data_IF_968063912225
#
_entry.id   IF_968063912225
#
_cell.length_a   1.000
_cell.length_b   1.000
_cell.length_c   1.000
_cell.angle_alpha   90.00
_cell.angle_beta   90.00
_cell.angle_gamma   90.00
#
_symmetry.space_group_name_H-M   'P 1'
#
loop_
_entity.id
_entity.type
_entity.pdbx_description
1 polymer ?
#
# COMPACT_ATOMS: atom_id res chain seq x y z
N UNK A 1 2.35 5.35 -4.97
CA UNK A 1 2.85 4.59 -4.25
C UNK A 1 4.42 4.74 -3.81
N UNK A 2 5.53 4.69 -4.86
CA UNK A 2 7.07 5.14 -4.55
C UNK A 2 7.22 6.42 -4.11
N UNK A 3 6.20 7.55 -4.96
CA UNK A 3 6.85 8.96 -4.32
C UNK A 3 6.67 8.80 -3.03
N UNK A 4 5.61 8.51 -2.16
CA UNK A 4 4.94 8.31 -0.75
C UNK A 4 5.79 7.85 0.24
N UNK A 5 6.73 6.57 -0.51
CA UNK A 5 7.38 5.92 0.36
C UNK A 5 8.54 6.41 0.55
N UNK A 6 9.41 7.17 -0.93
CA UNK A 6 10.80 7.48 -0.62
C UNK A 6 10.59 8.81 0.21
N UNK A 7 9.61 10.03 0.06
CA UNK A 7 9.15 11.00 1.04
C UNK A 7 9.88 10.78 2.45
N UNK A 8 9.34 9.39 2.85
CA UNK A 8 8.62 9.26 4.41
C UNK A 8 9.96 8.29 4.51
N UNK A 9 11.13 7.54 3.84
CA UNK A 9 12.37 6.97 3.87
C UNK A 9 13.38 8.74 4.11
N UNK A 10 13.16 9.06 3.58
CA UNK A 10 14.10 10.31 3.45
C UNK A 10 13.96 11.54 4.61
N UNK A 11 12.79 11.46 5.05
CA UNK A 11 12.31 12.12 6.41
C UNK A 11 12.32 11.39 7.88
N UNK A 12 13.81 11.58 8.32
CA UNK A 12 13.77 10.90 9.50
C UNK A 12 12.82 11.21 11.07
N UNK A 13 11.93 12.21 10.77
CA UNK A 13 11.01 12.74 11.65
C UNK A 13 9.56 12.12 11.63
N UNK A 14 9.55 11.46 10.46
CA UNK A 14 8.13 11.00 9.91
C UNK A 14 8.02 9.98 10.59
N UNK A 15 6.53 9.77 11.21
CA UNK A 15 6.03 8.96 12.19
C UNK A 15 4.70 8.59 11.56
N UNK A 16 3.99 7.49 11.34
CA UNK A 16 2.11 7.08 11.47
C UNK A 16 1.86 7.16 12.58
N UNK A 17 2.33 7.89 13.47
CA UNK A 17 1.28 8.30 14.70
C UNK A 17 0.30 9.27 14.91
N UNK A 18 0.66 10.61 13.62
CA UNK A 18 -0.55 11.49 13.76
C UNK A 18 -1.63 11.03 12.64
N UNK A 19 -1.00 10.17 12.15
CA UNK A 19 -2.69 9.75 11.03
C UNK A 19 -3.18 8.07 11.90
N UNK A 20 -2.70 7.78 12.58
CA UNK A 20 -3.57 6.42 13.40
C UNK A 20 -3.86 6.89 15.01
N UNK A 21 -3.47 8.51 15.17
CA UNK A 21 -4.53 8.60 16.33
C UNK A 21 -5.52 9.33 15.85
N UNK A 22 -5.60 9.57 14.57
CA UNK A 22 -7.02 10.40 13.73
C UNK A 22 -7.87 9.17 13.46
N UNK A 23 -7.86 7.73 13.98
CA UNK A 23 -8.29 7.10 13.12
C UNK A 23 -9.84 6.74 13.89
N UNK A 24 -11.02 6.82 12.99
CA UNK A 24 -12.49 7.08 13.75
C UNK A 24 -12.85 5.85 13.14
N UNK A 25 -12.68 4.99 12.61
CA UNK A 25 -13.01 4.04 12.58
C UNK A 25 -12.47 2.26 13.01
N UNK A 26 -12.36 1.56 13.91
CA UNK A 26 -11.40 0.91 14.58
C UNK A 26 -11.09 1.56 15.20
N UNK A 27 -10.83 2.20 16.31
CA UNK A 27 -9.74 2.86 17.50
C UNK A 27 -9.42 2.09 17.96
N UNK A 28 -9.75 1.08 18.68
CA UNK A 28 -8.88 0.12 19.28
C UNK A 28 -7.98 -0.79 18.64
N UNK A 29 -8.71 -0.95 17.19
CA UNK A 29 -7.03 -1.63 16.01
C UNK A 29 -6.20 -0.87 16.43
N UNK A 30 -6.39 0.58 16.01
CA UNK A 30 -5.55 1.39 15.29
C UNK A 30 -4.38 1.70 16.58
N UNK A 31 -5.11 2.14 17.69
CA UNK A 31 -4.44 1.89 19.14
C UNK A 31 -3.61 1.30 19.33
N UNK A 32 -3.47 0.30 19.12
CA UNK A 32 -2.90 -1.22 19.18
C UNK A 32 -1.37 -0.85 18.06
N UNK A 33 -1.46 -0.28 17.11
CA UNK A 33 -0.46 0.15 16.48
C UNK A 33 0.86 1.21 16.74
N UNK A 34 0.27 2.15 17.94
CA UNK A 34 0.26 3.05 18.45
C UNK A 34 1.49 3.17 19.89
N UNK A 35 1.28 1.50 19.84
CA UNK A 35 2.36 0.97 21.27
C UNK A 35 3.66 1.62 20.77
N UNK A 36 4.70 1.73 22.05
CA UNK A 36 5.99 1.75 21.80
C UNK A 36 6.70 0.75 20.96
N UNK A 37 6.23 -0.59 21.34
CA UNK A 37 7.07 -1.67 20.79
C UNK A 37 6.69 -1.93 19.63
N UNK A 38 5.56 -1.56 19.25
CA UNK A 38 4.97 -1.36 17.49
C UNK A 38 5.30 -0.62 16.44
N UNK A 39 4.91 0.81 16.59
CA UNK A 39 5.15 2.01 16.36
C UNK A 39 6.29 2.04 15.17
N UNK A 40 7.57 1.50 15.59
CA UNK A 40 8.89 1.42 15.14
C UNK A 40 8.71 0.79 13.89
N UNK A 41 7.96 -0.28 13.89
CA UNK A 41 7.79 -1.96 13.07
C UNK A 41 6.57 -1.11 12.09
N UNK A 42 5.63 -0.78 12.22
CA UNK A 42 4.65 -0.08 11.35
C UNK A 42 5.09 1.08 10.53
N UNK A 43 5.94 2.02 11.19
CA UNK A 43 6.79 3.25 10.32
C UNK A 43 8.04 2.55 9.72
N UNK A 44 8.60 1.53 9.68
CA UNK A 44 9.60 0.47 8.49
C UNK A 44 8.78 0.59 7.48
N UNK A 45 7.45 -0.42 8.02
CA UNK A 45 6.66 -0.99 6.93
C UNK A 45 5.81 -0.15 5.90
N UNK A 46 5.90 1.25 6.59
CA UNK A 46 5.34 1.94 6.01
C UNK A 46 6.06 2.82 4.63
N UNK A 47 7.22 3.06 5.28
CA UNK A 47 8.30 3.80 4.42
C UNK A 47 8.86 3.01 3.45
N UNK A 48 9.31 2.02 3.92
CA UNK A 48 10.34 0.57 2.80
C UNK A 48 9.21 -0.24 2.23
N UNK A 49 7.71 -0.08 2.60
CA UNK A 49 6.64 -1.25 2.40
C UNK A 49 6.26 -0.57 0.99
N UNK A 50 5.53 1.07 1.14
CA UNK A 50 5.18 1.83 -0.02
C UNK A 50 6.75 2.01 -0.80
N UNK A 51 7.47 2.08 -1.00
CA UNK A 51 9.12 2.40 -1.28
C UNK A 51 8.98 1.16 -2.27
N UNK A 52 9.20 0.00 -1.54
CA UNK A 52 9.58 -1.11 -2.94
C UNK A 52 8.48 -1.42 -3.19
N UNK A 53 6.85 -1.56 -2.92
CA UNK A 53 5.70 -1.88 -3.64
C UNK A 53 5.92 -0.94 -4.87
N UNK A 54 6.59 0.15 -4.85
CA UNK A 54 6.32 1.57 -5.83
C UNK A 54 7.32 1.24 -6.84
N UNK A 55 8.64 0.77 -6.58
CA UNK A 55 9.60 0.52 -7.82
C UNK A 55 9.38 -0.87 -8.29
N UNK A 56 8.85 -2.22 -7.50
CA UNK A 56 8.34 -3.56 -8.03
C UNK A 56 7.35 -2.82 -8.94
N UNK A 57 6.10 -2.22 -9.12
CA UNK A 57 5.44 -1.58 -10.24
C UNK A 57 5.83 -0.86 -11.14
N UNK A 58 6.81 -0.31 -11.04
CA UNK A 58 7.34 1.53 -11.81
C UNK A 58 8.38 0.00 -12.87
N UNK A 59 9.27 -0.81 -12.21
CA UNK A 59 9.56 -2.17 -13.44
C UNK A 59 9.26 -2.79 -13.71
N UNK A 60 8.12 -3.43 -12.98
CA UNK A 60 7.29 -4.45 -13.37
C UNK A 60 7.58 -5.45 -12.92
N UNK A 61 8.00 -6.02 -11.97
CA UNK A 61 9.01 -7.32 -11.48
C UNK A 61 7.88 -7.51 -9.94
N UNK A 62 7.23 -9.03 -10.38
CA UNK A 62 6.59 -8.99 -9.10
C UNK A 62 5.15 -8.45 -8.87
N UNK A 63 5.01 -8.00 -10.03
CA UNK A 63 3.68 -7.29 -10.62
C UNK A 63 2.36 -7.90 -9.41
N UNK A 64 2.40 -9.05 -9.81
CA UNK A 64 1.07 -9.68 -8.83
C UNK A 64 1.13 -9.40 -7.41
N UNK A 65 2.00 -9.78 -6.87
CA UNK A 65 2.32 -10.25 -5.33
C UNK A 65 2.07 -8.75 -4.78
N UNK A 66 2.88 -7.38 -5.84
CA UNK A 66 3.55 -6.10 -5.14
C UNK A 66 1.73 -5.41 -5.18
N UNK A 67 1.00 -6.11 -5.97
CA UNK A 67 -0.57 -5.05 -6.01
C UNK A 67 -1.30 -5.82 -5.04
N UNK A 68 -1.24 -7.25 -4.94
CA UNK A 68 -2.34 -7.79 -4.40
C UNK A 68 -1.37 -7.11 -2.47
N UNK A 69 -0.57 -6.75 -2.08
CA UNK A 69 -0.01 -5.74 -0.91
C UNK A 69 -0.70 -4.74 -1.05
N UNK A 70 0.10 -4.33 -1.90
CA UNK A 70 -0.21 -2.61 -2.15
C UNK A 70 -2.35 -2.32 -2.02
N UNK A 71 -2.51 -3.22 -2.99
CA UNK A 71 -4.10 -3.13 -2.40
C UNK A 71 -4.54 -3.15 -0.89
N UNK A 72 -4.22 -4.34 -0.10
CA UNK A 72 -4.46 -4.47 1.34
C UNK A 72 -4.16 -3.56 1.92
N UNK A 73 -2.59 -2.51 1.64
CA UNK A 73 -2.18 -1.62 2.32
C UNK A 73 -3.05 -0.25 1.75
N UNK A 74 -3.34 -0.29 0.32
CA UNK A 74 -4.99 1.12 0.75
C UNK A 74 -5.38 0.61 1.32
N UNK A 75 -6.32 -0.68 1.53
CA UNK A 75 -7.27 -0.79 2.73
C UNK A 75 -7.21 -0.53 3.84
N UNK A 76 -5.78 -0.80 4.22
CA UNK A 76 -5.57 -0.41 5.69
C UNK A 76 -5.28 1.36 5.65
N UNK A 77 -5.17 1.77 4.63
CA UNK A 77 -5.34 3.61 4.87
C UNK A 77 -6.33 4.08 5.17
N UNK A 78 -7.46 3.44 4.13
CA UNK A 78 -8.80 3.98 4.36
C UNK A 78 -9.14 4.03 5.39
N UNK A 79 -9.10 2.75 6.34
CA UNK A 79 -10.22 2.69 7.40
C UNK A 79 -9.76 3.85 8.71
N UNK A 80 -8.91 4.19 8.59
CA UNK A 80 -8.38 5.64 9.55
C UNK A 80 -9.02 6.83 8.95
N UNK A 81 -9.57 6.78 7.77
CA UNK A 81 -9.99 8.34 7.64
C UNK A 81 -11.57 8.02 7.15
N UNK A 82 -11.96 6.93 7.18
CA UNK A 82 -13.41 6.93 6.75
C UNK A 82 -14.34 7.07 8.32
N UNK A 83 -15.30 8.24 7.88
CA UNK A 83 -16.10 8.56 9.01
C UNK A 83 -17.32 8.28 8.56
N UNK A 84 -17.74 7.27 8.84
CA UNK A 84 -18.95 6.33 7.70
C UNK A 84 -20.02 7.53 8.15
N UNK A 85 -21.06 7.96 6.65
CA UNK A 85 -20.63 7.16 5.50
C UNK A 85 -19.89 8.27 4.69
N UNK A 86 -19.13 9.37 5.31
CA UNK A 86 -18.43 10.33 4.62
C UNK A 86 -16.88 10.19 5.18
N UNK A 87 -16.22 10.55 3.95
CA UNK A 87 -14.20 11.17 4.42
C UNK A 87 -14.18 12.19 4.54
N UNK A 88 -13.66 13.04 5.71
CA UNK A 88 -13.58 14.39 6.26
C UNK A 88 -12.61 15.13 5.06
N UNK A 89 -12.66 15.79 5.10
CA UNK A 89 -11.48 16.51 4.21
C UNK A 89 -11.56 16.15 2.35
N UNK A 90 -12.39 15.13 2.50
CA UNK A 90 -11.72 14.52 1.02
C UNK A 90 -13.30 15.17 0.19
N UNK A 91 -14.65 15.61 0.84
CA UNK A 91 -15.71 16.06 -0.13
C UNK A 91 -16.57 14.24 -0.84
N UNK A 92 -16.23 13.30 -0.26
CA UNK A 92 -16.52 12.44 -0.92
C UNK A 92 -17.27 11.66 0.37
N UNK A 93 -17.78 10.52 -0.64
CA UNK A 93 -18.69 9.68 0.22
C UNK A 93 -17.67 8.25 0.65
N UNK A 94 -18.32 6.82 0.69
CA UNK A 94 -17.54 5.66 0.69
C UNK A 94 -16.38 6.16 -0.15
N UNK A 95 -16.53 6.11 -1.02
CA UNK A 95 -15.13 6.55 -1.82
C UNK A 95 -14.40 7.50 -2.22
N UNK A 96 -13.07 7.37 -1.93
CA UNK A 96 -11.98 8.02 -2.15
C UNK A 96 -10.82 7.36 -3.31
N UNK A 97 -9.52 8.14 -2.88
CA UNK A 97 -8.21 7.83 -3.12
C UNK A 97 -7.84 6.36 -3.22
N UNK A 98 -7.70 5.65 -2.17
CA UNK A 98 -7.52 5.10 -1.32
C UNK A 98 -7.83 3.34 -2.05
N UNK A 99 -9.59 3.42 -2.11
CA UNK A 99 -10.57 2.75 -3.05
C UNK A 99 -10.39 2.44 -4.47
N UNK A 100 -9.95 3.60 -4.70
CA UNK A 100 -9.71 3.42 -6.62
C UNK A 100 -8.28 3.44 -6.54
N UNK A 101 -7.21 3.51 -5.74
CA UNK A 101 -6.00 2.59 -6.01
C UNK A 101 -5.76 1.77 -5.59
N UNK A 102 -6.81 0.32 -4.68
CA UNK A 102 -6.90 -0.26 -4.32
C UNK A 102 -7.48 -1.21 -5.82
N UNK A 103 -8.55 -0.49 -6.52
CA UNK A 103 -9.30 -1.31 -7.11
C UNK A 103 -8.24 -1.73 -8.48
N UNK A 104 -7.69 -0.26 -8.82
CA UNK A 104 -6.75 -0.59 -10.13
C UNK A 104 -5.26 -1.78 -9.53
N UNK A 105 -4.86 -1.52 -8.49
CA UNK A 105 -3.93 -2.43 -8.57
C UNK A 105 -4.80 -3.58 -8.05
N UNK A 106 -5.64 -4.31 -7.75
CA UNK A 106 -6.64 -5.64 -8.23
C UNK A 106 -6.37 -5.76 -9.31
N UNK A 107 -6.92 -4.80 -10.25
CA UNK A 107 -7.00 -5.02 -11.88
C UNK A 107 -5.39 -5.43 -12.18
N UNK A 108 -4.46 -5.20 -12.08
CA UNK A 108 -3.26 -5.16 -12.41
C UNK A 108 -2.63 -6.83 -11.63
N UNK A 109 -3.09 -7.14 -10.88
CA UNK A 109 -3.00 -8.31 -10.45
C UNK A 109 -3.66 -9.44 -11.42
N UNK A 110 -5.39 -9.39 -11.63
CA UNK A 110 -5.87 -9.97 -12.24
C UNK A 110 -5.41 -10.09 -13.82
N UNK A 111 -5.03 -8.86 -14.53
CA UNK A 111 -4.88 -8.88 -15.60
C UNK A 111 -2.85 -9.27 -15.69
N UNK A 112 -2.19 -9.71 -14.53
CA UNK A 112 -0.56 -9.86 -14.53
C UNK A 112 0.26 -8.66 -15.64
N UNK A 113 -0.27 -7.42 -14.74
CA UNK A 113 0.18 -6.08 -15.79
C UNK A 113 1.67 -6.21 -16.57
N UNK A 114 2.44 -6.87 -15.43
CA UNK A 114 3.77 -6.81 -15.01
C UNK A 114 4.61 -7.87 -16.29
N UNK A 115 3.68 -8.91 -16.88
CA UNK A 115 3.84 -9.75 -17.86
C UNK A 115 3.34 -8.86 -19.06
N UNK A 116 3.00 -8.17 -19.81
CA UNK A 116 2.55 -7.50 -20.74
C UNK A 116 3.78 -5.85 -20.86
N UNK A 117 3.85 -5.31 -19.44
CA UNK A 117 4.52 -4.19 -19.39
C UNK A 117 5.95 -4.16 -18.82
N UNK A 118 5.94 -5.60 -18.33
CA UNK A 118 7.03 -5.22 -17.64
C UNK A 118 8.06 -6.23 -17.14
N UNK A 119 8.99 -6.42 -16.62
CA UNK A 119 9.92 -7.57 -16.41
C UNK A 119 9.32 -9.22 -16.34
N UNK A 120 8.54 -8.72 -15.62
CA UNK A 120 8.16 -10.46 -15.20
C UNK A 120 8.09 -11.04 -15.99
N UNK A 121 7.96 -11.10 -17.38
CA UNK A 121 7.83 -12.41 -18.47
C UNK A 121 9.07 -12.46 -18.46
N UNK A 122 10.22 -11.76 -19.27
CA UNK A 122 11.78 -12.35 -18.66
C UNK A 122 12.35 -13.08 -17.51
N UNK A 123 11.78 -12.58 -16.47
CA UNK A 123 12.09 -13.52 -15.04
C UNK A 123 11.29 -14.56 -15.12
N UNK A 124 9.51 -14.67 -15.18
CA UNK A 124 8.83 -15.60 -15.95
C UNK A 124 9.62 -17.33 -16.45
N UNK A 125 10.38 -16.60 -17.74
CA UNK A 125 10.95 -17.86 -18.64
C UNK A 125 12.37 -18.07 -17.55
N UNK A 126 13.23 -17.43 -17.17
CA UNK A 126 14.30 -17.90 -16.32
C UNK A 126 14.04 -18.81 -15.13
N UNK A 127 12.94 -18.53 -14.31
CA UNK A 127 12.71 -18.87 -13.10
C UNK A 127 10.88 -19.18 -13.22
N UNK A 128 10.49 -20.61 -12.77
CA UNK A 128 9.94 -20.89 -12.59
C UNK A 128 8.54 -20.81 -11.34
N UNK A 129 9.46 -20.60 -10.38
CA UNK A 129 8.35 -19.71 -9.02
C UNK A 129 8.12 -18.24 -9.70
N UNK A 130 8.55 -17.94 -10.80
CA UNK A 130 8.21 -16.60 -11.12
C UNK A 130 6.88 -16.05 -11.59
N UNK A 131 6.66 -17.38 -12.16
CA UNK A 131 5.20 -18.06 -13.18
C UNK A 131 3.77 -17.78 -11.97
N UNK A 132 4.00 -17.52 -10.13
CA UNK A 132 2.90 -17.40 -9.36
C UNK A 132 2.99 -16.08 -8.94
N UNK A 133 4.25 -15.36 -8.91
CA UNK A 133 4.19 -13.87 -8.11
C UNK A 133 4.33 -12.62 -9.11
N UNK A 134 4.62 -13.16 -10.54
CA UNK A 134 4.48 -12.00 -11.42
C UNK A 134 3.33 -12.49 -12.73
#
# INVERSE_FOLDING_TARGET
MFYAGITKVLNPAWSASGYLSTANTFPGFFEWFLQPSVLPIINFINEWGLTLLGVSLILGIGVRLSSILGALLMLLYYFPVLEFPYIPGAHAYIVDDHIIYALVLVFFSAVRAGRYFGLDRGLANRFPFWRKIG
#
